data_IF_581502213231
#
_entry.id   IF_581502213231
#
_cell.length_a   1.000
_cell.length_b   1.000
_cell.length_c   1.000
_cell.angle_alpha   90.00
_cell.angle_beta   90.00
_cell.angle_gamma   90.00
#
_symmetry.space_group_name_H-M   'P 1'
#
loop_
_entity.id
_entity.type
_entity.pdbx_description
1 polymer ?
#
# COMPACT_ATOMS: atom_id res chain seq x y z
N UNK A 1 11.12 -12.95 -23.15
CA UNK A 1 9.88 -13.67 -23.58
C UNK A 1 9.48 -14.26 -22.36
N UNK A 2 8.03 -14.20 -22.18
CA UNK A 2 7.32 -14.58 -20.87
C UNK A 2 7.62 -16.18 -20.89
N UNK A 3 7.99 -16.51 -19.54
CA UNK A 3 7.94 -17.99 -18.94
C UNK A 3 6.72 -18.69 -19.37
N UNK A 4 6.30 -19.96 -20.10
CA UNK A 4 5.38 -20.24 -20.74
C UNK A 4 4.73 -21.11 -19.31
N UNK A 5 6.20 -21.77 -18.35
CA UNK A 5 5.58 -22.24 -17.09
C UNK A 5 4.93 -21.93 -16.12
N UNK A 6 5.28 -20.29 -15.97
CA UNK A 6 4.73 -19.65 -15.01
C UNK A 6 3.28 -19.55 -15.79
N UNK A 7 3.04 -18.97 -16.85
CA UNK A 7 1.81 -18.95 -17.16
C UNK A 7 0.95 -20.11 -16.99
N UNK A 8 1.61 -21.01 -16.99
CA UNK A 8 0.80 -22.51 -16.77
C UNK A 8 0.32 -22.87 -15.48
N UNK A 9 1.19 -22.55 -14.07
CA UNK A 9 1.01 -22.38 -12.97
C UNK A 9 0.23 -21.29 -12.50
N UNK A 10 -0.12 -20.59 -13.34
CA UNK A 10 -1.00 -19.09 -12.95
C UNK A 10 -2.51 -20.00 -13.27
N UNK A 11 -2.59 -20.40 -14.63
CA UNK A 11 -4.12 -21.21 -14.99
C UNK A 11 -4.25 -22.18 -14.47
N UNK A 12 -3.68 -22.94 -13.62
CA UNK A 12 -3.53 -24.36 -12.94
C UNK A 12 -4.24 -24.07 -11.98
N UNK A 13 -3.88 -22.67 -11.56
CA UNK A 13 -4.40 -22.00 -9.87
C UNK A 13 -5.55 -21.47 -10.00
N UNK A 14 -5.93 -20.69 -11.08
CA UNK A 14 -7.30 -20.48 -11.77
C UNK A 14 -8.32 -21.61 -11.72
N UNK A 15 -8.06 -22.58 -12.09
CA UNK A 15 -8.82 -23.91 -12.52
C UNK A 15 -9.16 -24.25 -10.83
N UNK A 16 -7.78 -24.26 -10.53
CA UNK A 16 -8.05 -24.65 -9.02
C UNK A 16 -9.29 -24.22 -8.28
N UNK A 17 -9.36 -22.82 -8.16
CA UNK A 17 -10.11 -21.93 -7.26
C UNK A 17 -11.64 -22.15 -8.09
N UNK A 18 -11.70 -22.20 -9.19
CA UNK A 18 -13.08 -22.87 -9.50
C UNK A 18 -13.98 -24.01 -9.41
N UNK A 19 -12.83 -24.72 -9.23
CA UNK A 19 -13.41 -26.06 -8.70
C UNK A 19 -13.32 -26.41 -7.34
N UNK A 20 -12.51 -25.46 -6.47
CA UNK A 20 -13.08 -25.75 -4.73
C UNK A 20 -14.09 -24.74 -4.58
N UNK A 21 -14.13 -23.67 -5.15
CA UNK A 21 -15.64 -22.97 -4.84
C UNK A 21 -16.22 -23.16 -5.60
N UNK A 22 -16.81 -24.40 -6.80
CA UNK A 22 -17.83 -25.22 -7.27
C UNK A 22 -18.33 -26.41 -5.98
N UNK A 23 -17.42 -26.93 -4.89
CA UNK A 23 -17.09 -27.92 -3.75
C UNK A 23 -17.51 -27.55 -2.94
N UNK A 24 -17.48 -26.04 -2.63
CA UNK A 24 -18.15 -25.56 -1.30
C UNK A 24 -17.32 -25.77 0.19
N UNK A 25 -16.09 -25.54 -0.44
CA UNK A 25 -14.82 -25.86 0.37
C UNK A 25 -14.21 -24.74 0.72
N UNK A 26 -13.78 -24.48 2.06
CA UNK A 26 -12.50 -23.55 2.43
C UNK A 26 -13.41 -22.58 2.70
N UNK A 27 -12.68 -20.96 2.75
CA UNK A 27 -13.12 -19.73 3.01
C UNK A 27 -13.52 -18.83 1.43
N UNK A 28 -14.79 -19.28 1.38
CA UNK A 28 -15.43 -18.97 -0.18
C UNK A 28 -15.12 -17.34 -0.16
N UNK A 29 -15.40 -16.34 0.74
CA UNK A 29 -14.72 -15.01 0.42
C UNK A 29 -13.72 -15.14 0.12
N UNK A 30 -12.24 -15.59 0.83
CA UNK A 30 -11.03 -15.39 0.40
C UNK A 30 -10.95 -16.05 -1.55
N UNK A 31 -11.74 -17.38 -1.02
CA UNK A 31 -11.26 -17.79 -2.76
C UNK A 31 -11.73 -17.18 -3.62
N UNK A 32 -13.09 -16.36 -3.94
CA UNK A 32 -14.25 -15.37 -4.42
C UNK A 32 -12.88 -14.32 -4.63
N UNK A 33 -12.02 -13.61 -3.63
CA UNK A 33 -10.83 -12.49 -3.97
C UNK A 33 -9.72 -12.84 -4.97
N UNK A 34 -9.74 -14.04 -4.89
CA UNK A 34 -8.11 -14.71 -5.54
C UNK A 34 -8.38 -14.88 -6.79
N UNK A 35 -10.23 -15.52 -6.94
CA UNK A 35 -10.21 -15.90 -8.59
C UNK A 35 -10.71 -14.26 -9.12
N UNK A 36 -11.46 -13.24 -8.52
CA UNK A 36 -11.74 -12.09 -9.19
C UNK A 36 -10.15 -11.60 -9.76
N UNK A 37 -8.95 -11.65 -8.71
CA UNK A 37 -7.63 -11.08 -8.82
C UNK A 37 -7.20 -11.55 -10.03
N UNK A 38 -7.42 -13.19 -10.07
CA UNK A 38 -6.47 -13.69 -11.38
C UNK A 38 -7.05 -13.56 -12.64
N UNK A 39 -8.55 -13.56 -12.77
CA UNK A 39 -9.29 -13.53 -14.09
C UNK A 39 -8.95 -12.74 -14.69
N UNK A 40 -8.76 -11.34 -14.49
CA UNK A 40 -7.97 -10.64 -15.95
C UNK A 40 -6.90 -11.34 -16.00
N UNK A 41 -5.52 -11.47 -15.58
CA UNK A 41 -4.30 -12.06 -15.83
C UNK A 41 -4.67 -13.48 -16.72
N UNK A 42 -5.21 -14.19 -16.25
CA UNK A 42 -5.94 -15.53 -17.26
C UNK A 42 -6.11 -15.20 -18.50
N UNK A 43 -7.42 -14.27 -18.44
CA UNK A 43 -7.84 -13.87 -20.17
C UNK A 43 -6.82 -13.45 -20.83
N UNK A 44 -5.99 -12.47 -20.40
CA UNK A 44 -4.89 -12.15 -20.59
C UNK A 44 -3.94 -13.01 -21.54
N UNK A 45 -3.59 -14.31 -20.40
CA UNK A 45 -2.91 -15.55 -20.40
C UNK A 45 -3.79 -16.26 -21.94
N UNK A 46 -4.60 -16.23 -21.99
CA UNK A 46 -5.22 -17.34 -23.05
C UNK A 46 -5.36 -16.34 -23.93
N UNK A 47 -5.72 -15.11 -23.88
CA UNK A 47 -5.53 -14.57 -25.76
C UNK A 47 -4.09 -14.72 -26.29
N UNK A 48 -2.64 -14.64 -25.21
CA UNK A 48 -1.48 -14.63 -25.50
C UNK A 48 -1.03 -15.93 -26.33
N UNK A 49 -1.83 -16.85 -25.92
CA UNK A 49 -1.66 -18.19 -25.81
C UNK A 49 -2.55 -18.81 -27.20
N UNK A 50 -3.34 -18.53 -27.70
CA UNK A 50 -4.33 -18.43 -28.51
C UNK A 50 -3.59 -17.43 -30.03
N UNK A 51 -3.18 -16.37 -29.63
CA UNK A 51 -2.35 -15.82 -30.62
C UNK A 51 -0.81 -16.90 -31.16
N UNK A 52 -0.33 -17.00 -30.37
CA UNK A 52 1.15 -18.07 -30.19
C UNK A 52 0.33 -19.33 -31.05
N UNK A 53 -0.34 -19.95 -30.83
CA UNK A 53 -1.39 -21.29 -31.37
C UNK A 53 -1.70 -21.20 -33.11
N UNK A 54 -2.00 -19.51 -32.95
CA UNK A 54 -2.55 -19.14 -34.20
C UNK A 54 -1.33 -18.66 -35.16
N UNK A 55 0.13 -18.34 -34.88
CA UNK A 55 0.78 -18.12 -35.44
C UNK A 55 1.46 -19.65 -35.82
N UNK A 56 1.96 -20.56 -35.00
CA UNK A 56 2.21 -21.65 -34.94
C UNK A 56 1.52 -22.78 -36.42
N UNK A 57 0.30 -22.53 -36.39
CA UNK A 57 -0.57 -22.45 -37.19
C UNK A 57 -0.05 -22.15 -38.66
N UNK A 58 -0.15 -20.82 -38.65
CA UNK A 58 -0.05 -19.75 -39.97
C UNK A 58 1.50 -20.65 -40.29
N UNK A 59 2.01 -20.88 -39.47
CA UNK A 59 3.92 -20.98 -39.57
C UNK A 59 3.57 -22.20 -40.55
N UNK A 60 2.78 -23.64 -40.05
CA UNK A 60 2.20 -25.09 -40.62
C UNK A 60 1.88 -24.52 -42.15
N UNK A 61 0.91 -23.60 -42.71
CA UNK A 61 0.22 -23.60 -43.59
C UNK A 61 1.35 -22.58 -44.72
N UNK A 62 2.45 -22.26 -44.52
CA UNK A 62 3.17 -21.38 -45.14
C UNK A 62 3.87 -23.13 -45.79
N UNK A 63 3.66 -24.24 -45.31
CA UNK A 63 4.19 -25.51 -46.21
C UNK A 63 3.24 -25.94 -47.36
N UNK A 64 1.86 -25.76 -47.31
CA UNK A 64 1.62 -25.63 -48.95
C UNK A 64 1.22 -24.30 -49.77
N UNK A 65 1.55 -24.96 -50.89
CA UNK A 65 1.89 -23.63 -52.08
C UNK A 65 0.85 -22.65 -52.51
N UNK A 66 -0.68 -23.70 -52.32
CA UNK A 66 -1.76 -22.64 -51.98
C UNK A 66 -2.01 -21.67 -51.27
N UNK A 67 -1.89 -21.93 -50.10
CA UNK A 67 -2.19 -21.17 -48.46
C UNK A 67 -1.37 -20.54 -48.12
N UNK A 68 -0.02 -20.26 -49.03
CA UNK A 68 1.33 -19.19 -48.84
C UNK A 68 1.08 -18.10 -48.40
N UNK A 69 0.16 -17.35 -49.39
CA UNK A 69 -0.07 -16.19 -49.62
C UNK A 69 -0.53 -15.80 -47.97
N UNK A 70 -1.93 -16.38 -48.05
CA UNK A 70 -2.99 -16.32 -46.62
C UNK A 70 -1.91 -16.34 -45.45
N UNK A 71 -1.39 -17.45 -45.23
CA UNK A 71 -0.44 -17.72 -44.21
C UNK A 71 0.92 -16.17 -43.89
N UNK A 72 0.98 -16.26 -44.94
CA UNK A 72 2.46 -14.68 -45.00
C UNK A 72 1.60 -13.21 -44.94
N UNK A 73 -0.21 -13.12 -44.79
CA UNK A 73 -0.95 -12.09 -44.22
C UNK A 73 -0.85 -12.17 -42.72
N UNK A 74 -1.38 -13.50 -42.63
CA UNK A 74 -2.06 -13.96 -41.10
C UNK A 74 -0.51 -13.49 -39.86
N UNK A 75 0.16 -14.39 -40.01
CA UNK A 75 1.84 -14.33 -39.81
C UNK A 75 2.16 -12.66 -39.77
N UNK A 76 2.32 -11.30 -40.76
CA UNK A 76 2.18 -10.35 -40.39
C UNK A 76 1.53 -9.52 -39.43
N UNK A 77 0.01 -9.70 -39.43
CA UNK A 77 -0.68 -9.62 -38.65
C UNK A 77 -0.48 -9.54 -37.34
N UNK A 78 -0.01 -10.98 -36.90
CA UNK A 78 0.23 -11.60 -35.43
C UNK A 78 1.50 -11.18 -34.76
N UNK A 79 2.24 -10.77 -35.81
CA UNK A 79 3.74 -10.08 -35.67
C UNK A 79 4.13 -8.71 -34.92
N UNK A 80 2.28 -8.03 -35.45
CA UNK A 80 2.48 -6.32 -35.23
C UNK A 80 1.66 -6.55 -34.12
N UNK A 81 0.52 -7.65 -33.43
CA UNK A 81 -0.01 -7.68 -32.53
C UNK A 81 0.87 -8.28 -31.25
N UNK A 82 1.70 -9.45 -31.12
CA UNK A 82 2.25 -10.01 -30.37
C UNK A 82 2.86 -9.40 -29.54
N UNK A 83 3.74 -8.20 -29.97
CA UNK A 83 4.75 -7.17 -28.77
C UNK A 83 3.92 -6.79 -27.72
N UNK A 84 2.55 -6.00 -28.39
CA UNK A 84 1.92 -5.54 -27.52
C UNK A 84 0.98 -6.18 -26.28
N UNK A 85 0.45 -7.64 -26.94
CA UNK A 85 -0.18 -8.26 -26.10
C UNK A 85 1.07 -9.06 -24.89
N UNK A 86 2.27 -9.32 -25.43
CA UNK A 86 3.28 -9.66 -24.64
C UNK A 86 3.25 -8.30 -23.46
N UNK A 87 3.75 -7.47 -23.42
CA UNK A 87 3.87 -6.35 -22.83
C UNK A 87 2.69 -5.84 -21.83
N UNK A 88 1.41 -6.24 -22.12
CA UNK A 88 0.30 -6.34 -21.54
C UNK A 88 0.03 -7.19 -20.70
N UNK A 89 0.54 -8.66 -20.61
CA UNK A 89 0.50 -9.85 -20.07
C UNK A 89 1.95 -9.53 -18.92
N UNK A 90 3.05 -9.02 -19.49
CA UNK A 90 4.16 -8.65 -18.51
C UNK A 90 3.32 -7.92 -17.36
N UNK A 91 3.21 -6.74 -17.78
CA UNK A 91 2.38 -6.15 -16.82
C UNK A 91 1.43 -6.27 -15.63
N UNK A 92 0.51 -7.49 -16.04
CA UNK A 92 -0.31 -8.10 -15.35
C UNK A 92 0.40 -9.11 -14.95
N UNK A 93 1.18 -9.97 -14.91
CA UNK A 93 1.74 -10.77 -14.24
C UNK A 93 3.18 -10.03 -13.21
N UNK A 94 3.10 -8.66 -13.01
CA UNK A 94 3.72 -7.54 -11.74
C UNK A 94 3.00 -7.95 -10.13
N UNK A 95 3.80 -8.91 -9.43
CA UNK A 95 3.35 -8.34 -8.79
C UNK A 95 2.26 -7.10 -7.94
N UNK A 96 1.14 -7.79 -7.51
CA UNK A 96 0.32 -6.46 -7.13
C UNK A 96 0.28 -6.29 -5.24
N UNK A 97 0.97 -4.96 -4.71
CA UNK A 97 1.23 -5.07 -3.63
C UNK A 97 -0.79 -4.63 -2.62
N UNK A 98 -0.63 -5.90 -1.58
CA UNK A 98 -1.63 -6.11 -1.13
C UNK A 98 -2.48 -4.59 -0.31
N UNK A 99 -1.69 -3.31 -0.01
CA UNK A 99 -1.69 -2.21 0.19
C UNK A 99 -2.60 -1.52 -0.66
N UNK A 100 -2.02 -1.64 -1.86
CA UNK A 100 -2.46 -0.76 -2.94
C UNK A 100 -4.10 -0.58 -3.38
N UNK A 101 -5.07 -1.80 -2.58
CA UNK A 101 -6.05 -2.06 -2.52
C UNK A 101 -6.60 -1.31 -1.27
N UNK A 102 -5.84 -0.84 -0.35
CA UNK A 102 -6.30 -0.12 0.84
C UNK A 102 -6.80 1.70 0.83
N UNK A 103 -7.65 1.48 1.90
CA UNK A 103 -7.75 3.16 2.11
C UNK A 103 -6.30 3.88 2.65
N UNK A 104 -5.95 5.14 2.07
CA UNK A 104 -5.17 5.97 2.63
C UNK A 104 -5.04 7.18 3.95
N UNK A 105 -4.41 6.77 4.38
CA UNK A 105 -4.12 8.06 5.43
C UNK A 105 -2.82 8.81 4.72
N UNK A 106 -3.33 10.29 4.89
CA UNK A 106 -2.51 11.59 4.37
C UNK A 106 -1.85 12.34 5.58
N UNK A 107 -0.68 12.95 5.48
CA UNK A 107 -0.20 13.16 6.54
C UNK A 107 0.77 14.58 6.26
N UNK A 108 0.60 16.14 6.17
CA UNK A 108 1.08 17.13 6.01
C UNK A 108 1.68 17.76 7.04
N UNK A 109 2.65 17.92 6.99
CA UNK A 109 3.20 18.78 7.89
C UNK A 109 4.31 19.54 7.24
N UNK A 110 4.42 21.40 7.74
CA UNK A 110 5.56 21.94 7.13
C UNK A 110 6.81 21.53 7.59
N UNK A 111 7.54 21.87 6.64
CA UNK A 111 9.34 21.70 6.95
C UNK A 111 10.13 22.88 7.12
N UNK A 112 11.02 23.38 6.09
CA UNK A 112 11.68 24.42 6.09
C UNK A 112 11.00 25.88 5.37
N UNK A 113 11.37 26.73 6.02
CA UNK A 113 10.36 27.93 5.94
C UNK A 113 9.31 28.52 6.76
N UNK A 114 9.28 28.08 8.10
CA UNK A 114 8.26 28.79 9.05
C UNK A 114 7.12 28.74 8.43
N UNK A 115 6.33 29.79 8.66
CA UNK A 115 4.82 30.77 8.46
C UNK A 115 4.47 30.31 7.16
N UNK A 116 5.36 30.42 6.33
CA UNK A 116 5.06 29.99 5.14
C UNK A 116 5.31 28.58 4.17
N UNK A 117 6.40 28.04 4.74
CA UNK A 117 5.75 26.24 4.86
C UNK A 117 4.64 26.05 5.79
N UNK A 118 3.62 26.38 6.43
CA UNK A 118 2.40 25.92 7.01
C UNK A 118 1.26 26.80 6.16
N UNK A 119 1.70 27.57 5.63
CA UNK A 119 0.60 28.11 4.26
C UNK A 119 0.40 27.11 3.46
N UNK A 120 1.86 27.02 3.07
CA UNK A 120 1.91 26.21 1.93
C UNK A 120 1.40 24.42 2.48
N UNK A 121 1.77 24.22 3.66
CA UNK A 121 1.04 22.95 3.52
C UNK A 121 -0.54 22.77 3.90
N UNK A 122 -0.90 24.11 3.74
CA UNK A 122 -2.44 24.19 3.60
C UNK A 122 -3.23 24.34 2.07
N UNK A 123 -2.08 24.82 1.22
CA UNK A 123 -2.19 24.89 0.02
C UNK A 123 -2.02 23.28 -0.51
N UNK A 124 -1.19 22.37 -0.13
CA UNK A 124 -1.42 21.13 -0.50
C UNK A 124 -2.88 20.20 -0.15
N UNK A 125 -2.89 20.70 1.25
CA UNK A 125 -4.50 19.99 1.61
C UNK A 125 -5.07 19.90 0.99
N UNK A 126 -5.46 21.81 -0.18
CA UNK A 126 -6.44 21.97 -0.52
C UNK A 126 -6.77 21.16 -1.58
N UNK A 127 -5.17 21.41 -2.22
CA UNK A 127 -5.02 20.61 -3.64
C UNK A 127 -5.36 18.82 -3.44
N UNK A 128 -5.26 18.87 -2.43
CA UNK A 128 -5.27 17.06 -1.88
C UNK A 128 -7.20 16.61 -1.93
N UNK A 129 -7.68 17.66 -1.15
CA UNK A 129 -9.12 17.61 -0.95
C UNK A 129 -9.59 17.26 -2.55
N UNK A 130 -9.12 18.30 -3.41
CA UNK A 130 -9.91 18.75 -4.40
C UNK A 130 -9.74 17.13 -5.85
N UNK A 131 -8.12 17.18 -5.84
CA UNK A 131 -7.89 15.70 -6.55
C UNK A 131 -9.16 14.49 -5.62
N UNK A 132 -8.97 14.60 -4.36
CA UNK A 132 -10.01 13.29 -4.02
C UNK A 132 -11.37 13.58 -4.51
N UNK A 133 -11.62 14.84 -4.31
CA UNK A 133 -13.57 14.99 -5.29
C UNK A 133 -13.65 14.48 -6.69
N UNK A 134 -12.35 15.05 -7.48
CA UNK A 134 -12.30 14.59 -8.61
C UNK A 134 -12.66 12.84 -9.09
N UNK A 135 -11.49 12.19 -8.40
CA UNK A 135 -11.59 10.78 -8.37
C UNK A 135 -12.88 10.56 -7.42
N UNK A 136 -13.71 10.92 -6.88
CA UNK A 136 -15.09 10.14 -6.89
C UNK A 136 -14.76 9.28 -4.93
N UNK A 137 -13.59 9.94 -4.34
CA UNK A 137 -13.00 9.60 -3.05
C UNK A 137 -13.19 10.06 -2.18
N UNK A 138 -13.85 9.70 -0.63
CA UNK A 138 -14.40 10.57 0.47
C UNK A 138 -13.18 11.01 1.29
N UNK A 139 -12.59 12.48 1.38
CA UNK A 139 -11.87 12.67 2.33
C UNK A 139 -11.73 13.33 3.66
N UNK A 140 -11.75 12.54 4.76
CA UNK A 140 -12.26 12.82 5.91
C UNK A 140 -11.08 13.20 6.67
N UNK A 141 -11.38 14.76 7.61
CA UNK A 141 -10.06 15.17 8.25
C UNK A 141 -10.29 14.27 9.59
N UNK A 142 -9.09 14.07 10.05
CA UNK A 142 -9.02 12.92 11.43
C UNK A 142 -8.56 13.98 12.53
N UNK A 143 -7.55 14.69 12.27
CA UNK A 143 -6.53 15.92 12.82
C UNK A 143 -5.99 17.34 12.07
N UNK A 144 -6.77 18.77 12.45
CA UNK A 144 -6.22 19.68 12.10
C UNK A 144 -6.16 20.29 13.20
N UNK A 145 -4.55 21.16 12.99
CA UNK A 145 -3.57 21.80 13.61
C UNK A 145 -3.60 22.64 13.05
N UNK A 146 -3.99 23.88 12.94
CA UNK A 146 -3.61 25.45 12.41
C UNK A 146 -3.09 26.51 12.76
N UNK A 147 -2.65 26.94 12.12
CA UNK A 147 -1.37 28.78 13.29
C UNK A 147 -2.42 29.16 12.83
N UNK A 148 -1.81 30.74 13.68
CA UNK A 148 -2.87 32.13 13.76
C UNK A 148 -2.85 32.81 12.37
N UNK A 149 -1.93 32.38 11.46
CA UNK A 149 -2.42 33.47 10.13
C UNK A 149 -2.98 32.41 8.60
N UNK A 150 -3.31 30.91 9.35
CA UNK A 150 -4.20 30.35 8.57
C UNK A 150 -3.81 29.53 8.14
N UNK A 151 -2.34 28.77 8.33
CA UNK A 151 -1.58 27.66 7.89
C UNK A 151 -2.04 26.56 8.96
N UNK A 152 -1.22 25.41 8.25
CA UNK A 152 -1.30 23.94 9.05
C UNK A 152 -0.13 23.98 9.34
N UNK A 153 -0.10 23.35 10.96
CA UNK A 153 1.12 22.83 11.52
C UNK A 153 0.80 21.59 11.19
N UNK A 154 -0.15 20.83 11.29
CA UNK A 154 -0.40 19.35 11.15
C UNK A 154 -1.95 18.98 11.01
N UNK A 155 -1.44 18.19 9.42
CA UNK A 155 -3.46 17.69 9.31
C UNK A 155 -2.93 16.68 9.00
N UNK A 156 -3.75 15.38 9.66
CA UNK A 156 -3.98 13.87 9.17
C UNK A 156 -5.70 13.80 8.55
N UNK A 157 -5.20 13.40 7.48
CA UNK A 157 -6.64 12.63 6.61
C UNK A 157 -7.23 11.10 6.77
N UNK A 158 -7.64 10.86 6.46
CA UNK A 158 -8.37 9.58 5.48
C UNK A 158 -9.40 9.82 4.80
N UNK A 159 -8.44 9.01 3.34
CA UNK A 159 -8.80 8.88 2.27
C UNK A 159 -9.67 7.77 1.60
N UNK A 160 -11.22 7.37 1.48
CA UNK A 160 -11.31 5.97 1.44
C UNK A 160 -12.28 6.26 -0.33
N UNK A 161 -11.64 5.31 -0.67
CA UNK A 161 -12.46 5.03 -2.01
C UNK A 161 -11.48 3.99 -2.97
N UNK A 162 -11.97 3.28 -3.87
CA UNK A 162 -11.28 2.52 -4.77
C UNK A 162 -9.75 2.78 -5.11
N UNK A 163 -8.57 1.65 -4.96
CA UNK A 163 -7.59 2.59 -5.12
C UNK A 163 -6.41 3.59 -4.69
N UNK A 164 -7.19 3.69 -3.54
CA UNK A 164 -6.88 5.21 -2.80
C UNK A 164 -5.25 5.33 -2.96
N UNK A 165 -4.54 4.24 -2.39
CA UNK A 165 -3.35 4.04 -1.61
C UNK A 165 -2.41 4.06 -2.79
N UNK A 166 -2.64 2.90 -3.94
CA UNK A 166 -1.95 3.06 -5.40
C UNK A 166 -1.80 3.94 -5.63
N UNK A 167 -2.81 5.38 -6.21
CA UNK A 167 -2.63 6.40 -6.71
C UNK A 167 -2.05 7.16 -5.77
N UNK A 168 -2.11 7.60 -4.51
CA UNK A 168 -1.57 8.71 -3.36
C UNK A 168 0.05 7.96 -3.12
N UNK A 169 0.23 7.12 -3.38
CA UNK A 169 1.61 6.50 -2.74
C UNK A 169 3.06 7.51 -2.96
N UNK A 170 2.91 7.84 -4.79
CA UNK A 170 3.43 8.87 -5.13
C UNK A 170 3.55 10.24 -4.63
N UNK A 171 2.76 10.89 -4.00
CA UNK A 171 2.61 11.70 -3.39
C UNK A 171 3.78 11.76 -2.07
N UNK A 172 4.32 10.47 -1.50
CA UNK A 172 4.83 11.10 -0.41
C UNK A 172 6.25 11.24 -0.87
N UNK A 173 6.50 12.21 -0.21
CA UNK A 173 8.14 13.11 0.22
C UNK A 173 7.96 14.61 0.51
N UNK A 174 9.48 15.19 0.20
CA UNK A 174 8.97 16.85 0.11
C UNK A 174 8.41 17.23 -0.74
N UNK A 175 7.86 18.04 -0.23
CA UNK A 175 7.15 19.32 -1.68
C UNK A 175 7.96 20.63 -1.21
N UNK A 176 8.80 21.00 -2.64
CA UNK A 176 9.37 22.24 -2.27
C UNK A 176 8.53 23.28 -3.06
N UNK A 177 8.07 24.68 -2.19
CA UNK A 177 7.89 25.85 -3.29
C UNK A 177 8.12 27.20 -2.77
N UNK A 178 8.28 27.65 -4.70
CA UNK A 178 9.17 28.99 -4.18
C UNK A 178 7.85 30.08 -5.24
N UNK A 179 8.20 30.87 -4.06
CA UNK A 179 7.06 31.85 -4.13
C UNK A 179 7.02 32.89 -3.42
N UNK A 180 6.82 34.69 -3.67
CA UNK A 180 6.82 35.82 -2.98
C UNK A 180 5.61 35.15 -1.49
N UNK A 181 6.01 35.15 -0.49
CA UNK A 181 4.68 35.13 0.37
C UNK A 181 3.97 35.97 1.18
N UNK A 182 2.99 35.48 1.57
CA UNK A 182 2.06 36.69 2.10
C UNK A 182 2.67 37.35 3.07
N UNK A 183 3.71 36.89 4.12
CA UNK A 183 3.77 37.85 5.19
C UNK A 183 5.49 38.25 4.47
N UNK A 184 5.63 38.66 3.49
CA UNK A 184 7.02 39.28 2.72
C UNK A 184 6.27 40.67 2.10
N UNK A 185 6.74 41.08 2.57
CA UNK A 185 6.57 42.88 2.14
C UNK A 185 7.51 43.14 1.33
N UNK A 186 8.61 42.85 1.16
CA UNK A 186 9.59 43.22 -0.07
C UNK A 186 10.30 42.57 -1.29
N UNK A 187 8.72 41.48 -1.97
CA UNK A 187 8.80 41.02 -2.83
C UNK A 187 9.59 39.85 -3.20
N UNK A 188 10.12 39.63 -2.33
CA UNK A 188 11.38 38.88 -2.32
C UNK A 188 11.10 36.92 -2.20
N UNK A 189 11.49 36.37 -3.35
CA UNK A 189 10.78 34.84 -3.51
C UNK A 189 11.87 33.91 -2.31
N UNK A 190 10.73 33.34 -1.82
CA UNK A 190 11.60 32.57 -0.69
C UNK A 190 11.65 31.44 -0.97
N UNK A 191 11.78 29.80 -0.57
CA UNK A 191 12.06 28.50 -0.72
C UNK A 191 11.72 27.38 0.61
N UNK A 192 10.72 27.59 0.65
CA UNK A 192 10.02 26.78 1.36
C UNK A 192 9.70 25.65 1.19
N UNK A 193 9.50 24.49 1.79
CA UNK A 193 9.14 23.11 2.37
C UNK A 193 8.03 22.66 3.05
N UNK A 194 7.52 21.54 2.41
CA UNK A 194 6.07 20.75 3.89
C UNK A 194 6.69 19.14 2.93
N UNK A 195 6.01 18.48 4.06
CA UNK A 195 6.14 17.25 3.98
C UNK A 195 4.94 16.46 3.73
N UNK A 196 4.78 15.17 2.74
CA UNK A 196 3.62 14.57 2.90
C UNK A 196 4.04 13.16 2.86
N UNK A 197 3.61 12.39 3.94
CA UNK A 197 2.92 10.87 4.29
C UNK A 197 1.91 10.30 3.52
N UNK A 198 2.32 9.04 3.00
CA UNK A 198 0.64 8.07 2.39
C UNK A 198 1.08 7.11 3.27
N UNK A 199 0.36 6.68 3.90
CA UNK A 199 0.07 5.70 4.26
C UNK A 199 -1.00 4.73 4.41
N UNK A 200 -0.75 3.04 3.93
CA UNK A 200 -2.12 2.53 4.01
C UNK A 200 -2.27 2.25 5.34
N UNK A 201 -3.88 2.65 5.42
CA UNK A 201 -5.37 1.89 6.38
C UNK A 201 -4.53 0.74 7.04
N UNK A 202 -4.60 0.96 8.06
CA UNK A 202 -3.79 -0.61 9.09
C UNK A 202 -5.15 -1.30 9.37
N UNK A 203 -4.89 -2.82 8.94
CA UNK A 203 -5.94 -3.99 8.75
C UNK A 203 -5.93 -3.97 10.43
N UNK A 204 -7.09 -4.20 11.25
CA UNK A 204 -7.39 -3.88 12.99
C UNK A 204 -6.14 -5.78 13.07
N UNK A 205 -5.28 -5.61 14.31
CA UNK A 205 -4.70 -6.13 15.07
C UNK A 205 -5.90 -6.92 16.04
N UNK A 206 -6.20 -8.30 14.97
CA UNK A 206 -6.65 -9.54 16.05
C UNK A 206 -5.75 -10.64 16.50
N UNK A 207 -5.52 -10.85 17.54
CA UNK A 207 -4.68 -11.63 17.82
C UNK A 207 -5.52 -12.59 18.65
N UNK A 208 -5.95 -13.79 17.58
CA UNK A 208 -6.40 -15.11 18.42
C UNK A 208 -4.62 -15.79 18.98
N UNK A 209 -4.91 -16.29 20.08
CA UNK A 209 -3.97 -17.26 20.57
C UNK A 209 -4.23 -18.62 20.28
N UNK A 210 -3.60 -19.38 19.72
CA UNK A 210 -3.70 -20.70 19.78
C UNK A 210 -3.16 -21.11 20.97
N UNK A 211 -4.04 -22.33 21.59
CA UNK A 211 -4.01 -23.19 23.09
C UNK A 211 -3.26 -23.59 22.75
N UNK A 212 -2.06 -24.24 21.93
CA UNK A 212 -1.33 -25.18 21.30
C UNK A 212 0.41 -24.29 21.90
N UNK A 213 0.04 -22.68 21.45
CA UNK A 213 1.24 -21.79 21.79
C UNK A 213 1.14 -21.90 23.91
N UNK A 214 0.39 -22.15 24.11
CA UNK A 214 0.32 -21.62 25.81
C UNK A 214 0.57 -22.60 26.57
N UNK A 215 1.47 -22.57 27.44
CA UNK A 215 1.99 -23.50 28.50
C UNK A 215 1.42 -23.10 29.52
N UNK A 216 0.28 -23.79 30.28
CA UNK A 216 -0.01 -23.74 31.73
C UNK A 216 0.64 -24.04 32.57
N UNK A 217 0.90 -23.79 33.73
CA UNK A 217 1.84 -24.32 34.92
C UNK A 217 0.96 -23.71 36.21
N UNK A 218 0.38 -25.01 36.69
CA UNK A 218 -0.24 -24.80 38.15
C UNK A 218 0.75 -25.05 39.16
N UNK A 219 0.51 -23.78 40.02
CA UNK A 219 1.73 -23.95 41.54
C UNK A 219 0.75 -23.41 42.67
N UNK A 220 1.33 -23.67 43.46
CA UNK A 220 0.84 -23.22 45.04
C UNK A 220 1.01 -21.71 45.23
N UNK A 221 -0.02 -20.88 45.48
CA UNK A 221 -0.20 -19.00 45.37
C UNK A 221 0.75 -18.75 46.85
N UNK A 222 1.96 -18.25 46.36
CA UNK A 222 2.75 -17.20 47.15
C UNK A 222 2.02 -15.89 47.73
N UNK A 223 1.67 -16.46 49.65
CA UNK A 223 1.23 -14.79 50.31
C UNK A 223 0.76 -15.31 51.69
N UNK A 224 0.37 -14.17 52.40
CA UNK A 224 -0.03 -14.22 53.92
C UNK A 224 -1.27 -15.09 53.53
N UNK A 225 -1.67 -16.19 53.73
CA UNK A 225 -2.96 -16.85 53.62
C UNK A 225 -2.40 -18.08 55.00
N UNK A 226 -3.73 -18.63 55.53
CA UNK A 226 -3.71 -19.92 56.67
C UNK A 226 -3.44 -21.44 55.87
N UNK A 227 -4.05 -22.70 56.58
CA UNK A 227 -3.23 -23.43 56.01
C UNK A 227 -3.80 -23.64 54.16
N UNK A 228 -4.92 -23.49 54.18
CA UNK A 228 -5.40 -23.35 52.93
C UNK A 228 -4.41 -22.75 51.47
N UNK A 229 -3.40 -21.84 51.76
CA UNK A 229 -2.71 -21.63 50.45
C UNK A 229 -1.51 -22.40 50.99
N UNK A 230 -0.96 -23.44 51.63
CA UNK A 230 -0.11 -24.09 51.59
C UNK A 230 -0.73 -25.89 51.27
N UNK A 231 -1.88 -25.63 50.90
CA UNK A 231 -2.61 -27.36 50.38
C UNK A 231 -2.94 -27.44 49.18
N UNK A 232 -3.41 -26.24 48.77
CA UNK A 232 -4.11 -26.13 47.35
C UNK A 232 -3.11 -25.46 46.22
N UNK A 233 -3.23 -25.57 44.94
CA UNK A 233 -2.42 -25.54 43.71
C UNK A 233 -3.35 -24.53 43.49
N UNK A 234 -3.57 -23.42 43.84
CA UNK A 234 -4.45 -22.50 43.29
C UNK A 234 -4.05 -21.44 42.01
N UNK A 235 -2.62 -20.95 42.25
CA UNK A 235 -1.90 -20.07 41.34
C UNK A 235 -1.99 -20.49 40.02
N UNK A 236 -1.61 -19.99 38.83
CA UNK A 236 -1.72 -20.12 37.37
C UNK A 236 -0.95 -19.54 37.14
N UNK A 237 0.21 -19.75 36.07
CA UNK A 237 1.01 -19.34 35.53
C UNK A 237 0.91 -20.24 34.01
N UNK A 238 0.38 -19.14 33.10
CA UNK A 238 0.36 -19.25 30.98
C UNK A 238 1.67 -18.39 31.10
N UNK A 239 2.35 -19.39 30.30
CA UNK A 239 3.73 -19.53 28.76
C UNK A 239 3.38 -19.01 28.12
N UNK A 240 3.21 -18.12 27.49
CA UNK A 240 3.35 -17.96 25.86
C UNK A 240 4.65 -18.29 25.12
N UNK A 241 4.77 -19.58 24.49
CA UNK A 241 5.96 -19.94 23.77
C UNK A 241 6.54 -19.53 22.94
N UNK A 242 5.90 -18.92 21.60
CA UNK A 242 6.53 -18.32 20.99
C UNK A 242 7.59 -17.17 21.45
N UNK A 243 6.83 -16.00 22.05
CA UNK A 243 6.72 -15.05 22.63
C UNK A 243 7.97 -15.11 23.69
N UNK A 244 8.20 -15.95 24.62
CA UNK A 244 8.38 -16.22 25.81
C UNK A 244 7.68 -15.60 27.06
N UNK A 245 6.61 -14.85 26.99
CA UNK A 245 5.92 -14.00 27.68
C UNK A 245 5.41 -14.81 28.78
N UNK A 246 5.50 -14.56 30.02
CA UNK A 246 5.06 -15.36 31.12
C UNK A 246 4.20 -14.42 31.78
N UNK A 247 2.92 -14.76 32.38
CA UNK A 247 1.86 -14.21 33.43
C UNK A 247 1.55 -15.21 33.98
N UNK A 248 1.66 -14.36 35.22
CA UNK A 248 1.08 -15.19 36.75
C UNK A 248 0.14 -14.64 37.16
N UNK A 249 -0.85 -15.55 38.07
CA UNK A 249 -2.26 -15.04 38.58
C UNK A 249 -2.41 -15.61 39.76
N UNK A 250 -2.79 -15.21 41.01
CA UNK A 250 -2.31 -15.77 42.51
C UNK A 250 -4.08 -15.42 43.35
N UNK A 251 -4.92 -15.83 43.03
CA UNK A 251 -6.67 -15.80 43.69
C UNK A 251 -6.48 -16.98 44.01
N UNK A 252 -7.29 -16.96 44.60
CA UNK A 252 -8.42 -18.25 45.32
C UNK A 252 -8.91 -19.52 44.83
N UNK A 253 -9.33 -19.19 43.63
CA UNK A 253 -9.62 -19.80 42.45
C UNK A 253 -8.85 -19.90 41.38
N UNK A 254 -8.71 -21.64 41.09
CA UNK A 254 -7.83 -21.70 39.85
C UNK A 254 -8.95 -21.20 38.67
N UNK A 255 -9.69 -21.47 38.38
CA UNK A 255 -10.26 -21.27 36.74
C UNK A 255 -10.15 -19.76 36.79
N UNK A 256 -10.21 -19.11 37.83
CA UNK A 256 -10.55 -17.59 37.82
C UNK A 256 -9.10 -16.94 37.59
N UNK A 257 -8.09 -17.43 37.88
CA UNK A 257 -6.48 -17.19 37.88
C UNK A 257 -6.28 -17.41 36.35
N UNK A 258 -6.51 -18.47 35.73
CA UNK A 258 -6.90 -18.80 34.43
C UNK A 258 -7.22 -17.74 33.33
N UNK A 259 -8.37 -17.23 33.50
CA UNK A 259 -9.02 -16.16 33.15
C UNK A 259 -8.21 -15.12 33.05
N UNK A 260 -8.16 -14.99 34.52
CA UNK A 260 -7.27 -13.52 34.87
C UNK A 260 -5.70 -13.13 33.81
N UNK A 261 -5.26 -14.51 34.08
CA UNK A 261 -3.83 -14.89 33.36
C UNK A 261 -4.06 -14.54 31.71
N UNK A 262 -5.18 -15.51 31.18
CA UNK A 262 -5.13 -15.33 29.66
C UNK A 262 -5.68 -13.86 29.39
N UNK A 263 -6.41 -13.44 30.19
CA UNK A 263 -6.47 -11.58 29.58
C UNK A 263 -5.34 -11.02 29.50
N UNK A 264 -4.86 -11.37 30.64
CA UNK A 264 -3.37 -10.27 30.69
C UNK A 264 -2.66 -10.24 29.43
N UNK A 265 -2.19 -12.05 29.34
CA UNK A 265 -1.94 -12.16 28.51
C UNK A 265 -2.16 -11.71 26.95
N UNK A 266 -3.32 -12.16 26.73
CA UNK A 266 -3.86 -11.32 25.93
C UNK A 266 -3.50 -9.91 25.45
N UNK A 267 -3.86 -9.03 26.10
CA UNK A 267 -3.74 -7.83 26.70
C UNK A 267 -1.80 -7.39 26.02
N UNK A 268 -1.16 -8.16 27.04
CA UNK A 268 0.87 -7.89 26.58
C UNK A 268 0.69 -8.28 25.03
N UNK A 269 0.16 -9.12 24.61
CA UNK A 269 0.97 -9.66 22.84
C UNK A 269 -0.22 -8.95 22.15
N UNK A 270 -1.42 -8.02 22.44
CA UNK A 270 -1.58 -6.99 21.75
C UNK A 270 -0.99 -5.60 21.84
N UNK A 271 -0.33 -5.51 22.91
CA UNK A 271 0.36 -4.28 23.50
C UNK A 271 1.48 -4.18 22.45
N UNK A 272 2.19 -5.50 22.61
CA UNK A 272 3.45 -6.02 21.93
C UNK A 272 3.13 -5.51 20.42
N UNK A 273 2.07 -6.31 20.38
CA UNK A 273 2.00 -5.85 18.55
C UNK A 273 1.65 -5.21 17.89
N UNK A 274 0.96 -4.38 19.05
CA UNK A 274 0.36 -2.83 18.33
C UNK A 274 1.68 -1.82 18.36
N UNK A 275 2.32 -2.24 18.95
CA UNK A 275 3.81 -1.43 19.84
C UNK A 275 4.97 -1.68 17.88
N UNK A 276 4.87 -3.36 17.65
CA UNK A 276 5.79 -3.62 16.30
C UNK A 276 4.90 -2.95 15.30
N UNK A 277 3.82 -3.11 14.95
CA UNK A 277 3.21 -2.12 14.11
C UNK A 277 2.98 -0.25 13.78
N UNK A 278 3.11 0.07 14.95
CA UNK A 278 3.43 1.01 15.10
C UNK A 278 4.68 1.87 14.83
N UNK A 279 5.83 1.15 15.39
CA UNK A 279 6.97 0.69 14.75
C UNK A 279 7.59 0.64 13.79
N UNK A 280 6.80 0.07 12.72
CA UNK A 280 7.11 -0.09 11.04
C UNK A 280 6.66 1.19 10.51
N UNK A 281 5.57 1.46 10.92
CA UNK A 281 4.64 2.53 10.56
C UNK A 281 5.21 3.75 11.03
N UNK A 282 5.93 3.96 12.06
CA UNK A 282 6.93 5.45 12.27
C UNK A 282 8.31 5.06 11.61
N UNK A 283 8.84 3.76 11.39
CA UNK A 283 10.26 3.96 10.21
C UNK A 283 9.29 4.35 9.08
N UNK A 284 8.45 3.51 8.38
CA UNK A 284 7.86 3.79 7.33
C UNK A 284 7.77 5.49 6.20
N UNK A 285 7.26 5.90 7.71
CA UNK A 285 7.09 7.41 7.60
C UNK A 285 7.88 8.40 7.90
N UNK A 286 8.77 8.02 8.30
CA UNK A 286 10.34 8.53 8.23
C UNK A 286 11.34 8.05 7.08
N UNK A 287 11.01 7.17 6.80
CA UNK A 287 12.30 7.04 5.33
C UNK A 287 10.85 7.76 3.91
N UNK A 288 9.56 7.91 4.29
CA UNK A 288 9.04 8.98 2.90
C UNK A 288 9.42 10.21 3.29
N UNK A 289 9.26 11.14 4.46
CA UNK A 289 9.58 12.26 4.86
C UNK A 289 10.78 12.98 4.97
N UNK A 290 11.69 12.29 5.34
CA UNK A 290 13.53 12.16 5.39
C UNK A 290 13.15 13.73 6.47
N UNK A 291 14.21 14.56 6.22
CA UNK A 291 14.25 15.48 7.49
C UNK A 291 13.17 16.74 6.87
N UNK A 292 12.48 16.89 6.21
CA UNK A 292 11.09 17.73 5.93
C UNK A 292 12.64 19.17 5.21
N UNK A 293 14.15 18.90 4.69
CA UNK A 293 14.74 19.89 4.23
C UNK A 293 14.67 19.95 2.51
N UNK A 294 14.28 21.30 2.13
CA UNK A 294 13.68 21.76 0.76
C UNK A 294 14.93 20.85 -0.20
N UNK A 295 15.85 20.42 0.10
CA UNK A 295 17.51 19.63 -0.57
C UNK A 295 16.12 18.52 -1.06
N UNK A 296 15.41 17.43 -0.24
CA UNK A 296 15.24 16.03 -0.47
C UNK A 296 13.91 16.58 -0.98
N UNK A 297 13.82 17.20 -2.04
CA UNK A 297 12.48 17.47 -2.53
C UNK A 297 12.07 15.89 -3.49
N UNK A 298 11.05 15.76 -3.75
CA UNK A 298 10.07 14.80 -4.64
C UNK A 298 9.62 16.04 -5.93
N UNK A 299 8.87 17.34 -5.75
CA UNK A 299 8.55 18.19 -6.58
C UNK A 299 8.92 19.70 -6.08
N UNK A 300 8.83 20.50 -7.29
CA UNK A 300 9.07 22.03 -7.15
C UNK A 300 7.79 22.53 -7.26
N UNK A 301 7.36 23.62 -6.64
CA UNK A 301 6.47 24.39 -6.93
C UNK A 301 6.59 25.77 -7.10
N UNK A 302 7.04 26.15 -8.45
CA UNK A 302 7.69 27.58 -9.17
C UNK A 302 6.54 28.37 -9.01
N UNK A 303 6.05 29.43 -8.32
CA UNK A 303 5.02 30.02 -8.59
C UNK A 303 5.43 31.60 -9.66
N UNK A 304 6.55 31.82 -10.08
CA UNK A 304 7.24 32.90 -10.86
C UNK A 304 7.01 32.16 -12.21
N UNK A 305 7.41 30.83 -12.44
CA UNK A 305 7.64 30.54 -13.22
C UNK A 305 6.24 29.63 -13.89
N UNK A 306 5.24 29.85 -13.05
CA UNK A 306 4.12 29.02 -13.67
C UNK A 306 3.98 27.14 -13.52
N UNK A 307 5.24 26.87 -12.92
CA UNK A 307 5.46 25.43 -13.52
C UNK A 307 5.78 24.38 -12.13
N UNK A 308 5.47 23.26 -12.50
CA UNK A 308 5.48 22.54 -11.46
C UNK A 308 6.67 20.95 -12.08
N UNK A 309 7.48 21.02 -11.12
CA UNK A 309 8.63 20.08 -11.42
C UNK A 309 8.63 18.48 -10.79
N UNK A 310 8.34 17.32 -11.09
CA UNK A 310 8.93 16.01 -10.16
C UNK A 310 10.21 15.84 -10.27
N UNK A 311 11.16 16.23 -9.65
CA UNK A 311 12.35 15.31 -9.93
C UNK A 311 12.45 13.86 -10.01
N UNK A 312 11.97 12.81 -9.35
CA UNK A 312 11.62 11.73 -9.67
C UNK A 312 12.20 11.33 -11.11
N UNK A 313 11.13 11.75 -12.07
CA UNK A 313 11.24 11.53 -13.18
C UNK A 313 11.25 13.00 -14.45
N UNK A 314 12.12 13.72 -14.10
CA UNK A 314 12.12 14.81 -14.19
C UNK A 314 10.85 15.70 -15.07
N UNK A 315 9.71 15.64 -15.51
CA UNK A 315 8.68 15.60 -15.21
C UNK A 315 8.19 17.27 -14.98
N UNK A 316 8.13 18.45 -16.25
CA UNK A 316 7.71 19.47 -15.97
C UNK A 316 6.15 19.88 -16.60
N UNK A 317 5.30 20.52 -16.08
CA UNK A 317 3.89 20.70 -15.98
C UNK A 317 4.05 22.42 -16.36
N UNK A 318 3.88 22.96 -16.96
CA UNK A 318 3.71 24.74 -16.98
C UNK A 318 1.88 25.09 -16.84
N UNK A 319 1.67 24.08 -15.77
CA UNK A 319 0.08 24.59 -15.33
C UNK A 319 -0.02 24.57 -14.11
N UNK A 320 0.80 25.29 -13.30
CA UNK A 320 0.97 25.81 -11.49
C UNK A 320 -0.40 24.89 -11.25
N UNK A 321 -1.37 26.63 -11.87
CA UNK A 321 -2.55 26.56 -10.91
C UNK A 321 -3.35 25.42 -11.64
N UNK A 322 -3.36 24.81 -12.41
CA UNK A 322 -4.85 23.37 -12.65
C UNK A 322 -4.28 22.42 -11.61
N UNK A 323 -2.66 22.43 -11.36
CA UNK A 323 -2.24 21.66 -10.42
C UNK A 323 -2.66 21.11 -9.16
N UNK A 324 -2.24 22.91 -9.09
CA UNK A 324 -2.89 23.30 -7.31
C UNK A 324 -4.54 23.63 -6.91
N UNK A 325 -5.20 22.91 -8.45
CA UNK A 325 -6.90 23.07 -8.27
C UNK A 325 -7.05 21.65 -8.28
N UNK A 326 -6.02 20.59 -8.07
CA UNK A 326 -6.29 18.86 -8.00
C UNK A 326 -6.16 18.57 -9.18
N UNK A 327 -5.74 18.75 -10.66
CA UNK A 327 -5.60 18.21 -11.42
C UNK A 327 -4.12 17.66 -11.53
N UNK A 328 -3.97 16.60 -10.95
CA UNK A 328 -2.88 15.96 -10.49
C UNK A 328 -2.69 13.91 -11.69
N UNK A 329 -3.79 14.59 -12.02
CA UNK A 329 -3.86 12.82 -12.87
C UNK A 329 -2.92 12.55 -14.14
N UNK A 330 -2.04 13.70 -14.89
CA UNK A 330 -1.09 13.51 -15.45
C UNK A 330 -0.13 13.06 -15.06
N UNK A 331 0.53 13.63 -13.58
CA UNK A 331 1.59 13.63 -12.81
C UNK A 331 1.71 12.29 -12.39
N UNK A 332 0.62 11.78 -12.14
CA UNK A 332 0.80 11.00 -10.83
C UNK A 332 0.47 9.19 -12.05
N UNK A 333 -0.36 9.33 -13.38
CA UNK A 333 0.01 8.48 -14.10
C UNK A 333 1.54 8.34 -14.79
N UNK A 334 2.09 9.12 -15.05
CA UNK A 334 3.83 9.40 -15.58
C UNK A 334 4.27 8.50 -14.36
N UNK A 335 4.17 8.88 -13.19
CA UNK A 335 4.98 7.95 -12.08
C UNK A 335 4.87 6.53 -11.98
N UNK A 336 2.96 6.26 -12.15
CA UNK A 336 3.03 5.02 -12.32
C UNK A 336 3.33 3.88 -13.33
N UNK A 337 3.46 4.60 -14.69
CA UNK A 337 4.09 4.33 -15.78
C UNK A 337 5.28 4.37 -16.19
N UNK A 338 6.52 5.05 -15.28
CA UNK A 338 7.80 5.62 -14.53
C UNK A 338 8.13 3.83 -13.94
N UNK A 339 6.83 3.52 -12.54
CA UNK A 339 7.28 2.58 -11.79
C UNK A 339 7.27 1.16 -12.30
N UNK A 340 6.27 1.15 -13.22
CA UNK A 340 5.88 0.12 -14.15
C UNK A 340 7.10 -0.76 -14.82
N UNK A 341 7.41 0.29 -15.14
CA UNK A 341 8.87 0.07 -16.36
C UNK A 341 9.96 -0.44 -15.40
N UNK A 342 10.33 0.59 -14.22
CA UNK A 342 11.46 -0.03 -13.44
C UNK A 342 11.11 -1.59 -13.10
N UNK A 343 9.98 -1.93 -12.51
CA UNK A 343 9.57 -3.14 -12.26
C UNK A 343 9.76 -4.03 -13.26
N UNK A 344 9.25 -4.19 -14.38
CA UNK A 344 9.71 -4.95 -15.76
C UNK A 344 10.87 -5.00 -16.18
N UNK A 345 11.92 -3.81 -15.90
CA UNK A 345 13.38 -3.74 -16.07
C UNK A 345 13.54 -4.65 -14.93
N UNK A 346 13.45 -4.56 -13.71
CA UNK A 346 14.11 -5.49 -12.48
C UNK A 346 13.28 -6.88 -12.41
N UNK A 347 12.46 -7.30 -12.98
CA UNK A 347 11.51 -8.54 -13.27
C UNK A 347 12.00 -9.36 -14.51
N UNK A 348 12.47 -8.76 -15.37
CA UNK A 348 12.75 -9.37 -17.00
C UNK A 348 14.40 -9.44 -16.97
N UNK A 349 15.26 -9.27 -15.85
CA UNK A 349 16.50 -10.59 -15.68
C UNK A 349 16.22 -11.59 -15.14
#
# INVERSE_FOLDING_TARGET
>A
MVPLDRLAQIAERFEYLEAAMSQGGGDLAALGREYAELRPVVMQIAAYRTLLDDRAQAEQMLRDPEMRDLAEEEIAIIKAALPGLEDDLRLALLPKDAADARPAILEIRPGTGGEEAALFAGDLLRMYQRFSEQQGWQFEIVTEQQTELGGIKEVIANIRGEGVFARMKYESGVHRVQRVPETESGGRIHTSAATVAVLPEAAEVDIAIDPADIRIDTMRASGAGGQHVNTTDSAVRITHIPTGLVVTSAEKSQHRNREIAMGVLRARLYDAERARVDGERSATRRSQVGSGDRSERIRTYNFPQGRMTDHRINLTLYKLDQVMQGDLGDIIDALVSDDRARMLAEHGQ
#
